data_IF_482564522109
#
_entry.id   IF_482564522109
#
_cell.length_a   1.000
_cell.length_b   1.000
_cell.length_c   1.000
_cell.angle_alpha   90.00
_cell.angle_beta   90.00
_cell.angle_gamma   90.00
#
_symmetry.space_group_name_H-M   'P 1'
#
loop_
_entity.id
_entity.type
_entity.pdbx_description
1 polymer ?
#
# COMPACT_ATOMS: atom_id res chain seq x y z
N UNK A 1 34.08 -17.14 36.62
CA UNK A 1 34.62 -16.61 35.42
C UNK A 1 33.45 -16.94 34.84
N UNK A 2 32.89 -18.19 33.82
CA UNK A 2 31.71 -18.41 33.53
C UNK A 2 30.13 -17.72 33.93
N UNK A 3 30.05 -18.00 34.89
CA UNK A 3 28.53 -17.57 35.23
C UNK A 3 28.15 -15.85 35.10
N UNK A 4 29.27 -15.01 35.08
CA UNK A 4 29.10 -13.42 33.86
C UNK A 4 29.20 -13.53 32.65
N UNK A 5 29.37 -14.08 31.95
CA UNK A 5 30.15 -14.93 30.47
C UNK A 5 28.44 -15.21 30.23
N UNK A 6 27.56 -16.18 30.79
CA UNK A 6 26.34 -16.29 30.62
C UNK A 6 25.46 -15.20 30.48
N UNK A 7 25.26 -14.77 31.83
CA UNK A 7 24.72 -13.30 31.55
C UNK A 7 24.87 -12.81 30.54
N UNK A 8 26.08 -12.27 30.51
CA UNK A 8 26.17 -11.08 29.31
C UNK A 8 25.57 -12.02 28.07
N UNK A 9 25.99 -13.14 27.64
CA UNK A 9 25.13 -13.68 26.49
C UNK A 9 24.05 -13.62 26.42
N UNK A 10 23.20 -13.99 27.57
CA UNK A 10 21.92 -13.59 27.68
C UNK A 10 21.15 -12.19 26.78
N UNK A 11 22.27 -11.25 28.05
CA UNK A 11 21.42 -9.98 27.67
C UNK A 11 21.74 -9.69 26.78
N UNK A 12 22.62 -9.61 25.80
CA UNK A 12 23.02 -9.83 24.45
C UNK A 12 21.90 -10.14 23.43
N UNK A 13 21.60 -11.52 23.52
CA UNK A 13 20.69 -11.73 22.99
C UNK A 13 19.04 -11.44 23.01
N UNK A 14 18.93 -11.06 24.46
CA UNK A 14 17.69 -10.22 24.50
C UNK A 14 17.74 -8.73 23.44
N UNK A 15 18.90 -8.15 24.16
CA UNK A 15 18.72 -6.63 23.14
C UNK A 15 18.77 -7.05 21.60
N UNK A 16 19.86 -7.73 20.80
CA UNK A 16 19.17 -8.28 19.66
C UNK A 16 18.02 -8.18 19.02
N UNK A 17 17.07 -9.05 19.74
CA UNK A 17 15.90 -9.56 19.53
C UNK A 17 14.50 -8.21 19.76
N UNK A 18 15.21 -7.16 21.23
CA UNK A 18 14.56 -5.64 20.97
C UNK A 18 14.74 -4.99 19.71
N UNK A 19 15.95 -4.79 19.65
CA UNK A 19 16.60 -3.85 18.08
C UNK A 19 16.09 -4.67 17.09
N UNK A 20 15.49 -5.66 16.63
CA UNK A 20 15.24 -6.26 15.55
C UNK A 20 12.96 -5.64 15.88
N UNK A 21 12.92 -5.95 16.87
CA UNK A 21 11.27 -5.20 16.79
C UNK A 21 11.44 -3.60 16.68
N UNK A 22 12.13 -3.06 17.08
CA UNK A 22 12.24 -1.57 17.01
C UNK A 22 12.63 -0.71 15.36
N UNK A 23 13.35 -1.89 15.04
CA UNK A 23 14.15 -1.44 13.57
C UNK A 23 13.39 -1.99 12.12
N UNK A 24 12.31 -2.71 12.58
CA UNK A 24 10.97 -3.00 11.88
C UNK A 24 10.40 -1.54 11.05
N UNK A 25 11.08 -1.71 9.99
CA UNK A 25 10.19 -0.26 9.34
C UNK A 25 8.67 -0.62 9.16
N UNK A 26 8.23 -0.05 9.45
CA UNK A 26 6.69 -0.64 8.54
C UNK A 26 7.01 -0.33 7.19
N UNK A 27 6.91 -1.82 6.77
CA UNK A 27 6.46 -1.71 5.33
C UNK A 27 5.01 -1.23 4.43
N UNK A 28 5.05 -1.10 3.21
CA UNK A 28 3.66 -0.33 3.56
C UNK A 28 3.19 -1.39 2.04
N UNK A 29 2.13 -1.60 1.95
CA UNK A 29 1.17 -2.72 1.04
C UNK A 29 0.12 -1.83 0.59
N UNK A 30 0.49 -1.41 -0.96
CA UNK A 30 -1.12 -0.68 -1.22
C UNK A 30 -1.75 -2.08 -1.85
N UNK A 31 -3.24 -2.22 -1.98
CA UNK A 31 -4.21 -3.33 -2.73
C UNK A 31 -4.96 -2.04 -3.52
N UNK A 32 -5.14 -2.38 -5.39
CA UNK A 32 -5.90 -2.00 -5.85
C UNK A 32 -7.06 -2.98 -6.46
N UNK A 33 -8.19 -3.07 -5.92
CA UNK A 33 -9.02 -4.25 -6.79
C UNK A 33 -10.10 -3.68 -7.11
N UNK A 34 -10.15 -4.39 -8.29
CA UNK A 34 -11.51 -3.27 -9.68
C UNK A 34 -13.00 -4.39 -8.75
N UNK A 35 -13.27 -3.03 -8.81
CA UNK A 35 -15.39 -3.03 -8.17
C UNK A 35 -16.52 -2.45 -9.07
N UNK A 36 -15.63 -2.60 -10.79
CA UNK A 36 -16.33 -2.34 -11.43
C UNK A 36 -17.74 -3.01 -11.79
N UNK A 37 -18.67 -2.38 -12.62
CA UNK A 37 -19.78 -3.05 -12.47
C UNK A 37 -19.84 -3.99 -13.83
N UNK A 38 -19.57 -5.13 -13.98
CA UNK A 38 -19.26 -6.39 -14.85
C UNK A 38 -18.12 -6.10 -15.87
N UNK A 39 -17.80 -7.24 -16.66
CA UNK A 39 -16.20 -7.41 -17.56
C UNK A 39 -16.75 -7.08 -18.93
N UNK A 40 -17.64 -5.90 -19.23
CA UNK A 40 -17.89 -5.45 -20.49
C UNK A 40 -17.40 -4.19 -20.68
N UNK A 41 -16.44 -3.68 -20.13
CA UNK A 41 -15.38 -2.50 -20.00
C UNK A 41 -14.41 -2.84 -19.04
N UNK A 42 -13.01 -3.28 -19.72
CA UNK A 42 -12.23 -3.43 -18.57
C UNK A 42 -11.57 -2.39 -17.68
N UNK A 43 -11.34 -2.60 -16.90
CA UNK A 43 -10.02 -1.92 -15.92
C UNK A 43 -9.18 -1.63 -16.41
N UNK A 44 -8.23 -0.79 -16.62
CA UNK A 44 -6.72 -0.79 -17.31
C UNK A 44 -6.24 0.33 -16.45
N UNK A 45 -5.35 0.27 -15.48
CA UNK A 45 -4.56 1.45 -15.07
C UNK A 45 -2.50 1.02 -15.09
N UNK A 46 -1.81 1.70 -15.06
CA UNK A 46 -0.35 2.24 -14.83
C UNK A 46 -0.16 2.89 -13.85
N UNK A 47 0.85 2.22 -12.93
CA UNK A 47 1.38 2.90 -11.64
C UNK A 47 2.59 2.85 -11.80
N UNK A 48 3.26 3.90 -11.40
CA UNK A 48 4.87 4.33 -11.05
C UNK A 48 5.15 4.91 -9.75
N UNK A 49 6.03 5.06 -9.52
CA UNK A 49 7.07 6.25 -8.70
C UNK A 49 7.97 6.75 -9.28
N UNK A 50 8.88 7.53 -8.74
CA UNK A 50 9.89 7.96 -9.55
C UNK A 50 11.14 7.38 -9.89
N UNK A 51 11.08 6.24 -9.41
CA UNK A 51 12.34 5.29 -9.26
C UNK A 51 11.90 3.71 -9.98
N UNK A 52 10.42 3.44 -9.74
CA UNK A 52 10.02 2.05 -9.94
C UNK A 52 9.01 2.52 -10.92
N UNK A 53 8.84 1.97 -12.31
CA UNK A 53 7.95 1.57 -12.97
C UNK A 53 7.11 0.36 -12.40
N UNK A 54 5.39 0.24 -12.73
CA UNK A 54 4.96 -0.96 -11.81
C UNK A 54 4.58 -1.35 -13.07
N UNK A 55 4.76 -0.72 -14.10
CA UNK A 55 3.42 -1.09 -15.66
C UNK A 55 2.17 -0.79 -15.71
N UNK A 56 1.54 -1.96 -16.67
CA UNK A 56 0.39 -1.51 -17.27
C UNK A 56 -0.20 -2.76 -16.63
N UNK A 57 -1.82 -2.87 -16.15
CA UNK A 57 -2.49 -3.74 -15.43
C UNK A 57 -3.83 -3.93 -16.23
N UNK A 58 -4.52 -4.69 -16.10
CA UNK A 58 -5.48 -5.27 -16.64
C UNK A 58 -6.43 -6.31 -15.80
N UNK A 59 -6.85 -6.27 -14.11
CA UNK A 59 -7.42 -6.85 -13.68
C UNK A 59 -8.57 -7.29 -14.27
N UNK A 60 -9.36 -8.20 -13.58
CA UNK A 60 -10.61 -8.54 -14.08
C UNK A 60 -11.35 -8.07 -12.90
N UNK A 61 -12.93 -8.25 -12.84
CA UNK A 61 -13.38 -7.66 -11.77
C UNK A 61 -13.52 -8.20 -10.53
N UNK A 62 -12.84 -8.14 -9.20
CA UNK A 62 -12.50 -8.70 -8.03
C UNK A 62 -11.26 -9.25 -8.08
N UNK A 63 -10.48 -8.89 -8.95
CA UNK A 63 -8.72 -8.81 -8.79
C UNK A 63 -8.66 -8.03 -7.69
N UNK A 64 -7.31 -8.17 -7.32
CA UNK A 64 -6.35 -7.75 -6.13
C UNK A 64 -4.99 -7.43 -7.04
N UNK A 65 -4.68 -6.19 -7.35
CA UNK A 65 -3.47 -6.07 -7.82
C UNK A 65 -2.27 -5.52 -6.50
N UNK A 66 -1.66 -5.58 -6.14
CA UNK A 66 -1.21 -5.29 -4.76
C UNK A 66 0.76 -5.04 -5.06
N UNK A 67 1.19 -4.11 -4.28
CA UNK A 67 2.96 -3.93 -4.41
C UNK A 67 3.10 -3.33 -2.86
N UNK A 68 4.53 -3.87 -2.28
CA UNK A 68 5.05 -3.43 -1.13
C UNK A 68 6.43 -2.78 -1.72
N UNK A 69 6.18 -1.93 -0.81
CA UNK A 69 7.92 -1.28 -0.47
C UNK A 69 7.95 -0.54 1.03
N UNK A 70 9.26 -0.38 1.23
CA UNK A 70 10.02 0.35 2.18
C UNK A 70 9.59 2.00 2.42
N UNK A 71 9.48 2.29 2.92
CA UNK A 71 8.79 4.15 3.00
C UNK A 71 10.64 4.50 2.70
N UNK A 72 10.89 5.53 2.14
CA UNK A 72 11.98 6.50 2.17
C UNK A 72 12.25 6.74 3.50
N UNK A 73 13.55 6.53 4.59
CA UNK A 73 13.76 7.49 5.91
C UNK A 73 13.95 8.74 5.84
N UNK A 74 14.24 9.34 4.33
CA UNK A 74 14.55 10.58 4.37
C UNK A 74 14.14 10.95 2.85
N UNK A 75 13.05 11.98 2.70
CA UNK A 75 12.76 12.09 1.30
C UNK A 75 10.89 11.74 1.76
N UNK A 76 10.56 12.13 -0.12
CA UNK A 76 8.45 11.58 0.51
C UNK A 76 8.43 10.49 -0.99
N UNK A 77 7.81 9.46 -0.32
CA UNK A 77 8.00 8.66 -1.40
C UNK A 77 6.33 8.46 -1.48
N UNK A 78 6.54 8.28 -3.58
CA UNK A 78 4.98 8.45 -4.02
C UNK A 78 4.66 7.47 -4.97
N UNK A 79 3.68 7.00 -5.19
CA UNK A 79 3.30 6.25 -6.09
C UNK A 79 2.24 7.07 -6.76
N UNK A 80 1.92 7.17 -7.91
CA UNK A 80 1.02 7.64 -8.78
C UNK A 80 0.31 6.65 -9.27
N UNK A 81 -1.00 6.30 -10.02
CA UNK A 81 -1.21 5.73 -11.02
C UNK A 81 -2.65 6.40 -12.08
N UNK A 82 -2.43 5.87 -13.13
CA UNK A 82 -3.69 6.52 -14.44
C UNK A 82 -4.20 5.58 -14.70
N UNK A 83 -5.87 5.53 -13.94
CA UNK A 83 -6.86 4.51 -14.20
C UNK A 83 -7.66 5.07 -15.63
N UNK A 84 -8.04 3.86 -16.50
CA UNK A 84 -9.17 3.87 -17.71
C UNK A 84 -10.24 3.08 -17.57
N UNK A 85 -11.23 3.71 -17.76
CA UNK A 85 -12.22 2.78 -17.80
C UNK A 85 -13.20 3.00 -19.07
N UNK A 86 -13.01 2.64 -20.09
CA UNK A 86 -13.54 3.48 -21.18
C UNK A 86 -12.99 4.68 -21.63
N UNK A 87 -14.28 5.62 -21.97
CA UNK A 87 -13.81 6.62 -21.86
C UNK A 87 -13.30 7.60 -21.04
N UNK A 88 -13.61 6.80 -19.76
CA UNK A 88 -13.36 7.44 -18.39
C UNK A 88 -11.82 7.41 -18.35
N UNK A 89 -11.48 8.51 -17.48
CA UNK A 89 -10.17 8.69 -17.17
C UNK A 89 -9.59 9.07 -15.48
N UNK A 90 -8.75 8.38 -14.36
CA UNK A 90 -8.02 9.16 -13.40
C UNK A 90 -6.49 8.96 -13.40
N UNK A 91 -6.55 10.19 -12.90
CA UNK A 91 -5.02 10.26 -12.62
C UNK A 91 -4.85 11.21 -10.97
N UNK A 92 -4.18 10.17 -10.13
CA UNK A 92 -3.68 10.75 -8.67
C UNK A 92 -2.39 9.65 -8.22
N UNK A 93 -2.39 9.90 -6.90
CA UNK A 93 -1.36 9.60 -5.86
C UNK A 93 -2.25 8.11 -5.56
N UNK A 94 -1.84 6.83 -5.78
CA UNK A 94 -2.22 6.00 -4.87
C UNK A 94 -1.67 5.90 -3.78
N UNK A 95 -0.86 6.47 -3.14
CA UNK A 95 0.43 6.19 -2.11
C UNK A 95 1.31 7.78 -1.99
N UNK A 96 1.12 8.96 -0.80
CA UNK A 96 2.01 9.56 -0.23
C UNK A 96 2.14 9.34 1.62
N UNK A 97 2.97 9.71 2.08
CA UNK A 97 2.85 9.50 3.59
C UNK A 97 1.75 10.40 4.39
N UNK A 98 1.11 11.27 3.76
CA UNK A 98 -0.06 12.19 4.33
C UNK A 98 -1.70 10.93 3.78
N UNK A 99 -1.37 10.31 2.18
CA UNK A 99 -2.70 9.70 2.31
C UNK A 99 -2.88 8.01 3.09
N UNK A 100 -1.60 8.09 3.79
CA UNK A 100 -1.49 6.52 5.08
C UNK A 100 -1.71 6.59 5.97
N UNK A 101 -2.42 8.00 6.69
CA UNK A 101 -3.43 8.15 7.37
C UNK A 101 -4.46 7.27 7.31
N UNK A 102 -5.27 7.18 6.34
CA UNK A 102 -6.21 6.42 5.57
C UNK A 102 -6.15 4.70 5.84
N UNK A 103 -5.28 4.89 6.26
CA UNK A 103 -5.20 2.78 6.08
C UNK A 103 -4.96 2.03 7.07
N UNK A 104 -4.60 0.87 6.90
CA UNK A 104 -4.72 -0.23 8.63
C UNK A 104 -3.32 0.59 9.25
N UNK A 105 -3.17 0.55 10.72
CA UNK A 105 -2.15 1.33 11.19
C UNK A 105 -2.44 0.36 12.56
N UNK A 106 -2.36 -0.56 12.53
CA UNK A 106 -2.34 -2.17 13.87
C UNK A 106 -0.87 -1.96 14.32
N UNK A 107 -0.88 -3.23 14.65
CA UNK A 107 0.72 -3.43 15.69
C UNK A 107 1.49 -4.35 14.65
N UNK A 108 0.81 -4.85 13.56
CA UNK A 108 1.87 -5.37 12.36
C UNK A 108 2.61 -4.30 11.74
N UNK A 109 4.29 -4.96 11.39
CA UNK A 109 5.06 -4.49 10.66
C UNK A 109 4.57 -4.13 9.35
N UNK A 110 3.18 -3.90 8.83
CA UNK A 110 2.47 -3.30 7.70
C UNK A 110 1.42 -2.90 7.87
N UNK A 111 1.68 -1.54 7.10
CA UNK A 111 0.39 -0.80 6.81
C UNK A 111 -0.16 -1.62 5.54
N UNK A 112 -1.60 -1.36 5.29
CA UNK A 112 -2.00 -1.46 4.75
C UNK A 112 -2.82 -0.64 4.14
N UNK A 113 -2.83 -0.25 2.74
CA UNK A 113 -3.73 0.60 2.24
C UNK A 113 -4.86 0.02 0.77
N UNK A 114 -6.51 -0.19 1.03
CA UNK A 114 -7.22 -0.26 0.01
C UNK A 114 -7.73 0.56 -0.66
N UNK A 115 -7.57 0.64 -2.07
CA UNK A 115 -8.09 1.06 -2.72
C UNK A 115 -8.76 0.31 -4.07
N UNK A 116 -10.16 0.80 -3.84
CA UNK A 116 -11.82 -0.10 -4.31
C UNK A 116 -12.25 0.94 -5.43
N UNK A 117 -11.77 0.85 -6.83
CA UNK A 117 -12.40 0.78 -8.15
C UNK A 117 -13.68 0.81 -8.46
N UNK A 118 -14.72 1.71 -8.14
CA UNK A 118 -16.18 1.47 -8.47
C UNK A 118 -16.99 2.57 -9.63
N UNK A 119 -17.94 2.22 -9.97
CA UNK A 119 -18.52 3.00 -11.15
C UNK A 119 -18.67 4.42 -10.98
N UNK A 120 -18.38 4.57 -9.43
CA UNK A 120 -18.79 6.11 -9.07
C UNK A 120 -17.47 6.48 -8.22
N UNK A 121 -16.74 6.34 -8.68
CA UNK A 121 -14.97 6.58 -8.33
C UNK A 121 -13.89 5.58 -7.54
N UNK A 122 -13.37 6.36 -6.55
CA UNK A 122 -12.00 5.65 -5.97
C UNK A 122 -12.25 6.07 -4.20
N UNK A 123 -12.25 4.86 -3.58
CA UNK A 123 -12.13 4.91 -1.98
C UNK A 123 -10.91 4.37 -1.93
N UNK A 124 -10.39 4.76 -0.45
CA UNK A 124 -9.16 4.64 0.04
C UNK A 124 -9.32 4.47 1.44
N UNK A 125 -9.01 3.25 2.13
CA UNK A 125 -9.27 2.91 3.51
C UNK A 125 -8.67 1.83 4.01
N UNK A 126 -8.72 0.93 4.98
CA UNK A 126 -7.92 0.40 5.83
C UNK A 126 -8.55 -1.18 5.63
N UNK A 127 -9.91 -1.06 4.77
CA UNK A 127 -10.43 -2.38 4.34
C UNK A 127 -11.04 -2.16 2.90
N UNK A 128 -11.30 -2.69 2.23
CA UNK A 128 -12.59 -2.84 1.00
C UNK A 128 -14.17 -2.50 1.43
N UNK A 129 -14.18 -2.56 2.49
CA UNK A 129 -15.39 -2.23 3.10
C UNK A 129 -15.55 -0.80 4.11
N UNK A 130 -13.97 -0.17 4.95
CA UNK A 130 -13.72 1.21 5.84
C UNK A 130 -13.87 2.50 4.13
N UNK A 131 -13.71 1.86 3.08
CA UNK A 131 -12.55 3.17 1.99
C UNK A 131 -13.63 4.47 2.16
N UNK A 132 -13.46 4.99 1.94
CA UNK A 132 -13.69 6.45 2.18
C UNK A 132 -13.49 6.98 0.77
N UNK A 133 -14.37 7.99 -0.09
CA UNK A 133 -14.48 8.33 -1.53
C UNK A 133 -13.14 9.44 -1.42
N UNK A 134 -12.40 8.83 -2.55
CA UNK A 134 -10.71 10.44 -2.55
C UNK A 134 -11.09 10.74 -3.71
N UNK A 135 -11.23 10.04 -4.61
CA UNK A 135 -11.65 10.51 -6.47
C UNK A 135 -12.95 10.25 -7.10
N UNK A 136 -13.11 11.26 -8.21
CA UNK A 136 -14.13 11.15 -9.58
C UNK A 136 -13.17 10.06 -10.53
N UNK A 137 -13.94 9.89 -11.36
CA UNK A 137 -13.56 9.62 -13.11
C UNK A 137 -13.66 11.20 -13.71
N UNK A 138 -13.28 11.09 -14.48
CA UNK A 138 -13.12 12.27 -15.27
C UNK A 138 -13.46 11.87 -16.67
N UNK A 139 -14.00 12.53 -16.91
CA UNK A 139 -14.81 12.37 -18.26
C UNK A 139 -14.30 13.26 -19.77
#
# INVERSE_FOLDING_TARGET
MTKWFFVSLIISLFVTNVYQGVLAKPSIEVHIVDYLPDNTVPLTFHCASKDDDLGYHHPKVGDDFHFHFLPRVFGHTLFFCHFWWGKKQAKFDVYTSNLSYNCLWDETPITLCYWKVQGNGFFLGPSLTEGKKMHDWNE
#
